data_IF_598226531011
#
_entry.id   IF_598226531011
#
_cell.length_a   1.000
_cell.length_b   1.000
_cell.length_c   1.000
_cell.angle_alpha   90.00
_cell.angle_beta   90.00
_cell.angle_gamma   90.00
#
_symmetry.space_group_name_H-M   'P 1'
#
loop_
_entity.id
_entity.type
_entity.pdbx_description
1 polymer ?
#
# COMPACT_ATOMS: atom_id res chain seq x y z
N UNK A 1 3.46 6.75 -12.27
CA UNK A 1 4.89 6.64 -12.33
C UNK A 1 5.61 5.13 -12.04
N UNK A 2 6.70 4.91 -12.87
CA UNK A 2 7.94 3.57 -12.76
C UNK A 2 8.10 3.09 -11.03
N UNK A 3 7.80 1.83 -11.12
CA UNK A 3 8.08 1.48 -9.77
C UNK A 3 8.82 0.17 -10.12
N UNK A 4 9.53 -0.01 -8.47
CA UNK A 4 10.86 -0.65 -8.73
C UNK A 4 10.52 -2.02 -8.51
N UNK A 5 10.14 -2.71 -9.86
CA UNK A 5 9.58 -4.45 -9.51
C UNK A 5 10.01 -4.66 -10.83
N UNK A 6 9.83 -4.00 -12.37
CA UNK A 6 9.72 -5.01 -13.51
C UNK A 6 10.11 -3.77 -14.62
N UNK A 7 10.77 -3.63 -15.56
CA UNK A 7 10.58 -2.19 -16.83
C UNK A 7 9.75 -2.08 -17.27
N UNK A 8 8.32 -2.53 -16.64
CA UNK A 8 7.03 -2.30 -17.40
C UNK A 8 6.47 -1.58 -15.88
N UNK A 9 6.69 -2.11 -14.86
CA UNK A 9 5.74 -1.80 -13.78
C UNK A 9 5.81 -0.19 -13.12
N UNK A 10 4.51 0.08 -13.35
CA UNK A 10 4.07 1.17 -12.31
C UNK A 10 2.89 1.45 -11.61
N UNK A 11 3.14 2.53 -11.13
CA UNK A 11 1.97 2.96 -9.84
C UNK A 11 0.98 3.81 -10.73
N UNK A 12 -0.61 3.88 -10.14
CA UNK A 12 -1.44 4.81 -10.59
C UNK A 12 -1.96 5.70 -10.37
N UNK A 13 -2.42 6.51 -10.89
CA UNK A 13 -3.21 7.61 -10.26
C UNK A 13 -4.03 7.85 -10.54
N UNK A 14 -5.33 7.72 -9.79
CA UNK A 14 -6.74 8.42 -10.58
C UNK A 14 -7.50 9.26 -10.20
N UNK A 15 -7.92 10.04 -10.78
CA UNK A 15 -8.53 11.59 -10.15
C UNK A 15 -9.77 11.09 -11.03
N UNK A 16 -11.24 11.04 -10.08
CA UNK A 16 -12.38 10.94 -10.41
C UNK A 16 -13.22 12.23 -10.67
N UNK A 17 -14.77 12.50 -11.70
CA UNK A 17 -15.16 13.94 -11.83
C UNK A 17 -15.44 14.52 -10.95
N UNK A 18 -15.24 13.89 -9.36
CA UNK A 18 -15.24 14.44 -7.85
C UNK A 18 -14.14 15.21 -7.31
N UNK A 19 -13.10 14.63 -7.94
CA UNK A 19 -11.53 15.33 -7.49
C UNK A 19 -11.64 14.27 -6.23
N UNK A 20 -12.24 12.97 -6.36
CA UNK A 20 -11.37 11.79 -5.74
C UNK A 20 -10.14 11.10 -5.86
N UNK A 21 -9.40 10.93 -5.81
CA UNK A 21 -8.18 10.44 -5.93
C UNK A 21 -7.97 8.77 -5.41
N UNK A 22 -7.56 8.42 -6.02
CA UNK A 22 -6.97 6.54 -5.60
C UNK A 22 -5.15 6.59 -6.61
N UNK A 23 -4.84 6.11 -5.53
CA UNK A 23 -3.17 5.62 -6.08
C UNK A 23 -3.15 4.02 -5.77
N UNK A 24 -3.10 3.47 -7.04
CA UNK A 24 -2.33 1.82 -6.71
C UNK A 24 -1.03 1.82 -7.34
N UNK A 25 -0.40 1.05 -5.92
CA UNK A 25 1.43 1.08 -6.46
C UNK A 25 1.34 0.24 -7.41
N UNK A 26 0.94 -0.90 -7.85
CA UNK A 26 1.08 -2.28 -8.63
C UNK A 26 1.86 -2.81 -7.57
N UNK A 27 2.86 -3.96 -8.06
CA UNK A 27 3.87 -4.51 -7.42
C UNK A 27 5.40 -3.51 -7.37
N UNK A 28 5.66 -3.72 -6.36
CA UNK A 28 6.84 -2.25 -6.16
C UNK A 28 7.80 -2.80 -4.97
N UNK A 29 9.11 -2.67 -5.33
CA UNK A 29 10.07 -2.67 -4.32
C UNK A 29 9.90 -1.02 -3.44
N UNK A 30 10.70 -0.73 -2.31
CA UNK A 30 10.81 0.33 -1.99
C UNK A 30 10.73 1.56 -2.56
N UNK A 31 10.31 2.65 -2.80
CA UNK A 31 10.76 3.81 -3.33
C UNK A 31 9.75 5.05 -2.99
N UNK A 32 10.89 5.52 -2.20
CA UNK A 32 10.00 6.87 -0.76
C UNK A 32 9.38 8.09 -2.09
N UNK A 33 9.67 8.13 -2.69
CA UNK A 33 8.96 9.01 -4.03
C UNK A 33 7.42 8.38 -3.87
N UNK A 34 7.17 7.19 -3.94
CA UNK A 34 5.40 6.82 -4.04
C UNK A 34 5.08 7.12 -2.63
N UNK A 35 5.59 7.87 -1.97
CA UNK A 35 4.53 8.70 -0.84
C UNK A 35 4.79 10.11 -1.16
N UNK A 36 5.51 10.44 -2.13
CA UNK A 36 5.30 11.78 -2.79
C UNK A 36 4.02 11.81 -3.85
N UNK A 37 4.21 10.75 -4.99
CA UNK A 37 3.21 10.21 -5.76
C UNK A 37 1.61 10.34 -5.28
N UNK A 38 1.50 9.45 -4.11
CA UNK A 38 0.21 9.16 -3.30
C UNK A 38 -0.41 10.20 -2.18
N UNK A 39 0.44 11.67 -2.41
CA UNK A 39 0.31 12.37 -1.26
C UNK A 39 -1.26 12.50 -1.27
N UNK A 40 -1.75 12.78 -0.06
CA UNK A 40 -3.29 13.10 0.15
C UNK A 40 -4.13 12.51 -0.73
N UNK A 41 -3.79 11.12 -0.82
CA UNK A 41 -5.16 10.75 -1.23
C UNK A 41 -6.27 9.81 -0.58
N UNK A 42 -7.26 9.70 -1.42
CA UNK A 42 -8.20 9.39 -0.54
C UNK A 42 -8.25 8.11 0.00
N UNK A 43 -7.64 7.22 -1.46
CA UNK A 43 -7.74 5.85 -1.18
C UNK A 43 -5.65 5.51 -1.60
N UNK A 44 -5.19 5.18 -0.77
CA UNK A 44 -4.09 4.12 -1.23
C UNK A 44 -4.26 3.25 -0.93
N UNK A 45 -4.15 2.14 -2.34
CA UNK A 45 -3.80 1.22 -1.87
C UNK A 45 -2.74 0.30 -2.59
N UNK A 46 -1.75 -0.76 -1.57
CA UNK A 46 -0.53 -0.32 -2.00
C UNK A 46 -0.34 -2.25 -1.59
N UNK A 47 0.69 -2.69 -2.23
CA UNK A 47 1.28 -3.94 -2.21
C UNK A 47 1.96 -4.23 -1.30
N UNK A 48 1.75 -5.27 -0.28
CA UNK A 48 2.62 -5.46 1.12
C UNK A 48 2.71 -7.12 1.10
N UNK A 49 3.53 -7.65 0.21
CA UNK A 49 3.60 -8.72 0.03
C UNK A 49 4.10 -9.86 1.75
N UNK A 50 5.09 -8.82 2.20
CA UNK A 50 6.04 -9.83 3.10
C UNK A 50 5.79 -8.58 4.51
N UNK A 51 5.98 -10.15 5.44
CA UNK A 51 5.44 -8.94 6.84
C UNK A 51 6.97 -8.40 7.26
N UNK A 52 8.18 -9.16 7.25
CA UNK A 52 9.16 -8.73 7.72
C UNK A 52 10.44 -9.75 7.39
N UNK A 53 11.53 -8.90 6.99
CA UNK A 53 12.33 -9.60 6.09
C UNK A 53 12.52 -9.76 5.18
N UNK A 54 11.79 -9.14 4.03
CA UNK A 54 11.70 -9.64 2.89
C UNK A 54 12.76 -10.09 1.97
N UNK A 55 12.51 -11.15 1.08
CA UNK A 55 13.89 -11.97 0.49
C UNK A 55 14.07 -11.21 -0.33
N UNK A 56 13.44 -10.13 -1.42
CA UNK A 56 13.55 -9.54 -2.43
C UNK A 56 13.52 -8.37 -2.35
N UNK A 57 13.59 -7.43 -3.18
CA UNK A 57 14.01 -5.79 -3.53
C UNK A 57 12.79 -5.62 -4.08
N UNK A 58 12.21 -6.14 -4.89
CA UNK A 58 11.07 -5.62 -5.94
C UNK A 58 9.65 -5.72 -4.82
N UNK A 59 9.73 -6.10 -4.10
CA UNK A 59 8.41 -6.40 -3.18
C UNK A 59 8.44 -5.13 -1.82
N UNK A 60 7.44 -4.79 -1.70
CA UNK A 60 7.35 -4.21 0.15
C UNK A 60 7.33 -5.38 1.26
N UNK A 61 7.55 -5.05 2.19
CA UNK A 61 7.26 -5.40 3.89
C UNK A 61 6.74 -4.69 4.35
N UNK A 62 5.69 -4.91 5.67
CA UNK A 62 4.87 -4.34 6.12
C UNK A 62 5.49 -2.96 6.48
N UNK A 63 7.09 -2.51 7.12
CA UNK A 63 7.14 -1.58 7.83
C UNK A 63 7.44 -0.47 6.80
N UNK A 64 7.44 -0.65 5.71
CA UNK A 64 7.82 -0.01 4.25
C UNK A 64 6.86 0.52 4.00
N UNK A 65 5.61 -0.28 3.70
CA UNK A 65 4.15 0.14 3.25
C UNK A 65 3.85 1.00 4.45
N UNK A 66 4.32 0.71 5.64
CA UNK A 66 3.45 1.72 6.76
C UNK A 66 4.65 3.41 6.28
N UNK A 67 5.78 3.29 6.28
CA UNK A 67 6.75 4.44 5.99
C UNK A 67 6.16 5.13 4.69
N UNK A 68 6.20 4.75 3.94
CA UNK A 68 4.93 5.00 2.79
C UNK A 68 3.58 5.51 3.15
N UNK A 69 2.50 5.34 3.80
CA UNK A 69 1.47 5.38 4.09
C UNK A 69 1.69 7.26 5.46
N UNK A 70 2.61 6.77 6.09
CA UNK A 70 2.68 8.33 7.08
C UNK A 70 3.20 9.12 6.26
N UNK A 71 4.02 8.86 5.03
CA UNK A 71 4.90 10.04 3.87
C UNK A 71 3.41 10.24 3.37
N UNK A 72 2.72 9.51 3.10
CA UNK A 72 1.42 9.82 1.95
C UNK A 72 0.28 10.88 2.76
N UNK A 73 0.00 10.50 3.94
CA UNK A 73 -1.02 10.64 4.72
C UNK A 73 -2.34 10.35 3.99
N UNK A 74 -2.86 9.15 3.13
CA UNK A 74 -3.84 9.09 3.01
C UNK A 74 -4.94 9.13 3.28
N UNK A 75 -6.23 9.23 3.40
CA UNK A 75 -8.02 9.19 4.46
C UNK A 75 -7.61 7.65 4.38
N UNK A 76 -7.76 6.77 3.85
CA UNK A 76 -7.97 5.39 4.00
C UNK A 76 -6.59 4.39 3.00
N UNK A 77 -5.89 3.39 3.62
CA UNK A 77 -4.89 2.68 2.81
C UNK A 77 -5.77 1.15 3.14
N UNK A 78 -5.28 0.63 1.74
CA UNK A 78 -5.92 -0.97 1.85
C UNK A 78 -4.49 -1.41 1.78
N UNK A 79 -4.03 -2.63 2.61
CA UNK A 79 -2.82 -3.60 1.99
C UNK A 79 -3.05 -4.83 0.87
N UNK A 80 -2.69 -5.05 0.09
CA UNK A 80 -2.80 -5.89 -0.73
C UNK A 80 -1.29 -6.85 -1.09
N UNK A 81 -2.04 -8.25 -2.07
CA UNK A 81 -0.51 -8.84 -2.53
C UNK A 81 0.03 -9.32 -1.60
N UNK A 82 -0.70 -10.41 -0.67
CA UNK A 82 0.43 -11.23 0.10
C UNK A 82 0.59 -12.52 -0.43
N UNK A 83 2.29 -12.71 0.61
CA UNK A 83 2.60 -14.13 -0.07
C UNK A 83 2.46 -15.02 1.21
N UNK A 84 2.46 -16.21 1.04
CA UNK A 84 2.33 -16.95 2.32
C UNK A 84 2.80 -17.04 3.75
N UNK A 85 3.56 -15.98 4.09
CA UNK A 85 4.46 -16.01 5.23
C UNK A 85 3.18 -15.09 6.22
N UNK A 86 1.93 -14.26 5.16
CA UNK A 86 1.24 -13.43 5.97
C UNK A 86 -0.24 -14.63 6.48
N UNK A 87 -0.08 -15.56 6.56
CA UNK A 87 -0.77 -16.89 6.61
C UNK A 87 -0.66 -17.09 7.93
N UNK A 88 0.43 -17.14 8.59
CA UNK A 88 0.90 -17.37 9.75
C UNK A 88 0.69 -16.08 10.99
N UNK A 89 0.17 -15.00 10.37
CA UNK A 89 0.32 -14.14 11.33
C UNK A 89 -1.33 -13.30 11.62
N UNK A 90 -1.22 -12.39 12.58
CA UNK A 90 -2.45 -11.86 12.32
C UNK A 90 -1.95 -10.47 11.99
N UNK A 91 -3.06 -10.14 11.01
CA UNK A 91 -2.73 -8.74 10.08
C UNK A 91 -2.96 -7.22 11.15
N UNK A 92 -4.09 -7.59 11.65
CA UNK A 92 -4.52 -6.32 13.11
C UNK A 92 -3.56 -5.99 14.10
N UNK A 93 -2.81 -7.27 14.56
CA UNK A 93 -1.73 -7.16 15.53
C UNK A 93 -0.16 -6.34 15.04
N UNK A 94 -0.27 -6.91 13.51
CA UNK A 94 1.09 -6.43 13.26
C UNK A 94 0.88 -5.24 12.66
N UNK A 95 -0.03 -4.69 12.18
CA UNK A 95 -0.12 -3.06 11.87
C UNK A 95 0.09 -2.59 12.89
N UNK A 96 -0.89 -2.93 13.87
CA UNK A 96 -0.95 -1.52 15.25
C UNK A 96 0.14 -1.99 15.96
N UNK A 97 1.28 -2.61 16.05
CA UNK A 97 2.47 -2.36 16.26
C UNK A 97 2.93 -1.33 15.66
N UNK A 98 2.94 -0.73 14.50
CA UNK A 98 3.54 0.29 14.20
C UNK A 98 3.13 1.70 13.98
N UNK A 99 1.68 1.53 14.73
CA UNK A 99 1.12 3.04 14.86
C UNK A 99 0.74 3.39 14.06
N UNK A 100 -0.22 3.26 12.97
CA UNK A 100 -0.28 3.85 11.71
C UNK A 100 -1.14 5.36 12.00
N UNK A 101 -0.91 6.14 10.95
CA UNK A 101 -1.71 7.18 11.49
C UNK A 101 -3.12 7.21 10.47
N UNK A 102 -3.42 6.19 9.84
CA UNK A 102 -5.11 6.08 9.25
C UNK A 102 -5.42 4.77 9.30
N UNK A 103 -6.73 4.59 9.11
CA UNK A 103 -7.14 3.29 9.28
C UNK A 103 -6.75 2.45 7.90
N UNK A 104 -6.10 1.03 8.48
CA UNK A 104 -5.52 0.38 7.14
C UNK A 104 -6.21 -0.84 7.04
N UNK A 105 -6.80 -1.73 6.19
CA UNK A 105 -7.77 -2.54 5.35
C UNK A 105 -6.94 -3.35 4.69
N UNK A 106 -7.08 -4.69 5.30
CA UNK A 106 -6.51 -6.02 4.67
C UNK A 106 -7.70 -6.13 3.72
N UNK A 107 -6.51 -6.16 2.52
CA UNK A 107 -7.80 -7.10 1.21
C UNK A 107 -7.93 -8.15 0.93
N UNK A 108 -9.50 -8.22 1.04
CA UNK A 108 -9.42 -9.65 0.40
C UNK A 108 -10.53 -9.82 -0.44
N UNK A 109 -10.80 -11.31 -1.53
CA UNK A 109 -11.35 -10.95 -2.67
C UNK A 109 -13.00 -10.85 -2.31
N UNK A 110 -13.11 -9.91 -3.11
CA UNK A 110 -14.75 -9.59 -3.00
C UNK A 110 -15.12 -8.18 -2.62
N UNK A 111 -13.42 -7.69 -1.56
CA UNK A 111 -13.84 -6.33 -0.71
C UNK A 111 -14.71 -5.08 -1.77
N UNK A 112 -15.13 -4.43 -1.32
CA UNK A 112 -15.70 -2.66 -1.74
C UNK A 112 -15.66 -1.77 -0.81
N UNK A 113 -15.29 -0.65 -1.70
CA UNK A 113 -15.37 0.11 -0.62
C UNK A 113 -15.77 0.90 -1.66
N UNK A 114 -16.45 2.46 -0.64
CA UNK A 114 -17.17 3.95 -0.97
C UNK A 114 -15.83 4.96 -0.87
N UNK A 115 -15.49 5.53 -1.69
CA UNK A 115 -14.69 7.14 -0.91
C UNK A 115 -15.73 7.89 -1.12
N UNK A 116 -15.89 8.77 0.10
CA UNK A 116 -17.04 9.74 -0.11
C UNK A 116 -16.09 10.80 -0.11
#
# INVERSE_FOLDING_TARGET
MKTPHTDESCALHLRDKNDKIVVYTSDTGFDKTLGTFARNADLLVLECSFVKEKPIEAHLELAEAIHLIRYAKPKLAVLTHFYAEWDAVDFEKEVTKLSPMCEIIEAKDGLKLEIN
#
